data_IF_799538744832
#
_entry.id   IF_799538744832
#
_cell.length_a   1.000
_cell.length_b   1.000
_cell.length_c   1.000
_cell.angle_alpha   90.00
_cell.angle_beta   90.00
_cell.angle_gamma   90.00
#
_symmetry.space_group_name_H-M   'P 1'
#
loop_
_entity.id
_entity.type
_entity.pdbx_description
1 polymer ?
#
# COMPACT_ATOMS: atom_id res chain seq x y z
N UNK A 1 -17.90 -14.34 -20.10
CA UNK A 1 -17.99 -15.54 -19.19
C UNK A 1 -18.93 -14.44 -18.15
N UNK A 2 -20.01 -14.79 -17.69
CA UNK A 2 -20.98 -14.12 -16.90
C UNK A 2 -19.37 -14.58 -14.83
N UNK A 3 -18.85 -13.33 -14.61
CA UNK A 3 -18.87 -13.54 -13.29
C UNK A 3 -19.61 -14.12 -12.52
N UNK A 4 -19.45 -15.15 -11.60
CA UNK A 4 -20.47 -15.27 -10.69
C UNK A 4 -20.53 -14.84 -9.95
N UNK A 5 -22.31 -13.98 -9.98
CA UNK A 5 -22.24 -12.77 -8.78
C UNK A 5 -22.22 -13.92 -7.41
N UNK A 6 -22.59 -14.80 -7.27
CA UNK A 6 -21.87 -14.99 -5.71
C UNK A 6 -20.97 -14.83 -5.39
N UNK A 7 -19.67 -14.86 -6.07
CA UNK A 7 -18.35 -14.43 -5.26
C UNK A 7 -18.26 -13.44 -5.45
N UNK A 8 -19.52 -12.29 -5.42
CA UNK A 8 -19.38 -10.99 -5.03
C UNK A 8 -20.10 -10.71 -3.95
N UNK A 9 -21.33 -11.41 -3.75
CA UNK A 9 -21.78 -11.42 -2.15
C UNK A 9 -20.91 -11.75 -1.15
N UNK A 10 -20.51 -13.10 -1.65
CA UNK A 10 -19.03 -13.34 -0.19
C UNK A 10 -18.11 -12.52 -0.06
N UNK A 11 -17.95 -11.77 -1.13
CA UNK A 11 -16.71 -10.86 -0.57
C UNK A 11 -17.65 -9.26 0.20
N UNK A 12 -18.86 -9.20 -0.51
CA UNK A 12 -19.76 -8.05 0.19
C UNK A 12 -19.58 -8.04 1.91
N UNK A 13 -19.87 -9.87 2.11
CA UNK A 13 -19.82 -10.40 3.58
C UNK A 13 -18.62 -10.18 4.54
N UNK A 14 -17.86 -9.79 3.52
CA UNK A 14 -16.14 -9.76 4.29
C UNK A 14 -15.90 -8.10 4.78
N UNK A 15 -16.63 -7.22 4.08
CA UNK A 15 -16.92 -5.59 4.52
C UNK A 15 -17.24 -5.80 5.92
N UNK A 16 -16.10 -5.20 6.63
CA UNK A 16 -16.00 -4.15 7.57
C UNK A 16 -16.51 -2.95 8.28
N UNK A 17 -15.60 -1.95 7.54
CA UNK A 17 -15.95 -0.70 7.64
C UNK A 17 -15.89 -0.58 6.09
N UNK A 18 -16.08 1.16 5.44
CA UNK A 18 -16.25 1.33 4.65
C UNK A 18 -15.01 2.27 4.32
N UNK A 19 -14.26 2.66 5.03
CA UNK A 19 -12.87 3.12 4.89
C UNK A 19 -11.60 2.81 6.14
N UNK A 20 -10.53 2.60 5.70
CA UNK A 20 -9.53 2.59 6.61
C UNK A 20 -7.89 3.26 6.17
N UNK A 21 -7.28 3.67 7.40
CA UNK A 21 -6.61 4.54 7.22
C UNK A 21 -5.50 4.49 7.96
N UNK A 22 -4.52 4.55 7.40
CA UNK A 22 -2.87 3.99 8.32
C UNK A 22 -2.11 4.74 7.34
N UNK A 23 -0.87 5.25 8.22
CA UNK A 23 0.41 6.23 8.02
C UNK A 23 1.28 5.17 8.71
N UNK A 24 2.28 4.80 7.50
CA UNK A 24 3.75 4.39 8.47
C UNK A 24 5.05 4.92 8.06
N UNK A 25 5.48 5.29 9.31
CA UNK A 25 6.98 5.85 8.71
C UNK A 25 8.02 4.71 7.61
N UNK A 26 8.71 5.43 7.09
CA UNK A 26 9.72 5.08 6.05
C UNK A 26 10.83 5.77 5.69
N UNK A 27 11.75 5.03 5.77
CA UNK A 27 13.00 5.38 5.54
C UNK A 27 13.51 5.85 3.66
N UNK A 28 14.39 6.42 3.67
CA UNK A 28 15.04 7.05 2.32
C UNK A 28 16.34 7.29 2.41
N UNK A 29 17.07 6.79 1.35
CA UNK A 29 18.08 8.03 0.88
C UNK A 29 18.79 8.65 0.68
N UNK A 30 19.22 9.56 1.18
CA UNK A 30 18.76 11.16 1.07
C UNK A 30 20.50 11.14 -0.06
N UNK A 31 21.55 10.92 0.30
CA UNK A 31 22.39 10.61 -0.07
C UNK A 31 23.68 9.61 -0.27
N UNK A 32 24.51 9.28 -0.77
CA UNK A 32 25.85 8.49 -0.46
C UNK A 32 26.96 8.95 -0.57
N UNK A 33 27.72 9.38 0.79
CA UNK A 33 28.92 9.55 1.14
C UNK A 33 29.99 8.54 1.33
N UNK A 34 29.80 7.36 1.03
CA UNK A 34 30.89 6.57 1.11
C UNK A 34 31.63 6.30 -0.28
N UNK A 35 33.10 6.22 -0.33
CA UNK A 35 33.66 6.12 -1.99
C UNK A 35 33.37 4.65 -2.54
N UNK A 36 34.06 3.82 -3.18
CA UNK A 36 32.87 3.10 -4.08
C UNK A 36 33.44 1.46 -3.21
N UNK A 37 33.62 1.34 -2.29
CA UNK A 37 34.17 0.35 -1.43
C UNK A 37 33.31 0.38 0.04
N UNK A 38 32.48 1.64 0.41
CA UNK A 38 31.85 1.93 1.30
C UNK A 38 30.02 2.36 1.38
N UNK A 39 29.38 1.31 1.85
CA UNK A 39 28.10 1.18 1.79
C UNK A 39 27.81 2.74 3.17
N UNK A 40 28.21 3.71 2.83
CA UNK A 40 28.07 4.81 3.68
C UNK A 40 26.71 5.90 3.12
N UNK A 41 25.31 5.98 3.32
CA UNK A 41 24.12 6.20 3.15
C UNK A 41 23.64 7.35 4.34
N UNK A 42 23.34 8.31 3.55
CA UNK A 42 22.68 9.36 4.62
C UNK A 42 21.29 8.92 4.39
N UNK A 43 20.59 8.40 5.61
CA UNK A 43 19.35 8.39 5.15
C UNK A 43 18.29 9.11 6.03
N UNK A 44 17.07 9.51 5.39
CA UNK A 44 15.90 10.25 5.84
C UNK A 44 14.84 9.53 5.84
N UNK A 45 13.82 10.31 6.76
CA UNK A 45 12.50 9.61 7.46
C UNK A 45 11.52 10.43 6.43
N UNK A 46 10.46 9.74 6.36
CA UNK A 46 9.12 10.24 5.78
C UNK A 46 8.06 9.45 6.21
N UNK A 47 6.42 9.40 5.60
CA UNK A 47 5.48 8.78 5.90
C UNK A 47 5.23 8.67 4.74
N UNK A 48 4.35 7.55 4.89
CA UNK A 48 3.64 6.81 3.86
C UNK A 48 1.81 6.72 4.28
N UNK A 49 0.80 7.63 3.52
CA UNK A 49 -0.34 7.57 4.27
C UNK A 49 -1.10 6.81 3.02
N UNK A 50 -1.43 5.99 3.60
CA UNK A 50 -1.99 4.65 3.03
C UNK A 50 -3.67 4.45 3.59
N UNK A 51 -4.63 4.63 2.25
CA UNK A 51 -6.16 4.52 2.46
C UNK A 51 -6.79 3.25 1.58
N UNK A 52 -7.57 2.70 2.48
CA UNK A 52 -8.35 1.76 1.98
C UNK A 52 -9.89 1.56 1.98
N UNK A 53 -10.65 2.28 0.42
CA UNK A 53 -11.74 2.61 0.63
C UNK A 53 -12.52 1.32 -0.02
N UNK A 54 -14.11 1.07 1.05
CA UNK A 54 -14.72 -0.23 0.49
C UNK A 54 -15.02 0.40 -1.43
N UNK A 55 -15.08 -0.12 -2.07
CA UNK A 55 -16.24 -0.53 -3.65
C UNK A 55 -17.25 -1.31 -3.77
N UNK A 56 -18.36 -1.13 -3.69
CA UNK A 56 -19.54 -1.65 -3.71
C UNK A 56 -19.44 -2.92 -4.68
N UNK A 57 -18.65 -2.66 -5.81
CA UNK A 57 -18.44 -3.50 -6.96
C UNK A 57 -19.64 -2.70 -8.22
N UNK A 58 -19.71 -2.97 -9.00
CA UNK A 58 -20.68 -3.15 -10.33
C UNK A 58 -19.85 -4.16 -11.56
N UNK A 59 -20.79 -4.00 -12.43
CA UNK A 59 -21.49 -4.92 -14.08
C UNK A 59 -19.98 -5.57 -14.23
N UNK A 60 -18.61 -4.45 -14.20
CA UNK A 60 -17.55 -4.43 -14.35
C UNK A 60 -16.15 -4.97 -13.35
N UNK A 61 -16.86 -4.66 -12.16
CA UNK A 61 -15.54 -4.52 -11.53
C UNK A 61 -16.00 -5.16 -10.00
N UNK A 62 -14.96 -6.09 -9.32
CA UNK A 62 -15.82 -6.76 -7.94
C UNK A 62 -15.67 -5.53 -6.85
N UNK A 63 -16.60 -5.96 -6.08
CA UNK A 63 -16.68 -5.63 -4.66
C UNK A 63 -15.44 -5.72 -3.87
N UNK A 64 -15.00 -4.63 -3.40
CA UNK A 64 -13.27 -4.90 -2.74
C UNK A 64 -13.08 -3.87 -2.13
N UNK A 65 -11.76 -3.93 -1.27
CA UNK A 65 -11.27 -2.63 -0.71
C UNK A 65 -9.95 -2.12 -1.96
N UNK A 66 -10.11 -1.03 -2.37
CA UNK A 66 -9.39 -0.38 -2.85
C UNK A 66 -7.98 0.78 -2.62
N UNK A 67 -7.00 -0.19 -2.44
CA UNK A 67 -5.78 0.29 -1.82
C UNK A 67 -5.34 1.77 -2.77
N UNK A 68 -5.29 3.20 -2.16
CA UNK A 68 -4.94 4.51 -2.57
C UNK A 68 -3.71 4.68 -1.63
N UNK A 69 -2.64 5.02 -1.75
CA UNK A 69 -1.43 5.72 -1.36
C UNK A 69 -0.59 6.76 -1.36
N UNK A 70 -0.03 7.46 -0.28
CA UNK A 70 0.61 8.80 -1.16
C UNK A 70 1.88 8.94 -0.21
N UNK A 71 3.38 8.80 -0.83
CA UNK A 71 4.56 9.29 0.18
C UNK A 71 4.56 10.68 0.01
N UNK A 72 4.61 10.90 1.42
CA UNK A 72 4.78 12.55 1.80
C UNK A 72 5.93 12.90 1.54
N UNK A 73 6.20 14.24 1.05
CA UNK A 73 7.30 14.78 0.43
C UNK A 73 8.14 13.95 -0.23
N UNK A 74 7.32 13.13 -1.20
CA UNK A 74 7.56 12.16 -2.57
C UNK A 74 8.78 12.94 -3.60
N UNK A 75 8.70 14.11 -3.90
CA UNK A 75 8.77 15.34 -4.73
C UNK A 75 10.43 15.17 -3.87
N UNK A 76 10.87 15.54 -2.82
CA UNK A 76 12.03 15.71 -1.96
C UNK A 76 12.69 15.08 -1.82
N UNK A 77 12.55 13.11 -2.27
CA UNK A 77 13.30 12.19 -2.38
C UNK A 77 13.94 11.94 -3.37
N UNK A 78 15.26 11.99 -3.17
CA UNK A 78 16.27 11.37 -4.42
C UNK A 78 15.92 10.27 -5.18
N UNK A 79 15.40 10.36 -6.61
CA UNK A 79 14.75 9.51 -7.45
C UNK A 79 16.33 8.05 -7.55
N UNK A 80 17.67 8.90 -7.40
CA UNK A 80 18.69 7.76 -7.62
C UNK A 80 18.79 6.66 -6.95
N UNK A 81 18.49 6.63 -5.78
CA UNK A 81 18.71 5.43 -4.47
C UNK A 81 17.72 4.83 -4.16
N UNK A 82 16.52 5.26 -4.13
CA UNK A 82 14.92 5.05 -3.50
C UNK A 82 13.91 4.11 -4.70
N UNK A 83 14.43 4.11 -5.84
CA UNK A 83 13.29 3.58 -6.63
C UNK A 83 12.14 4.52 -6.80
N UNK A 84 11.28 4.06 -7.33
CA UNK A 84 9.72 4.61 -7.26
C UNK A 84 9.15 4.69 -6.13
N UNK A 85 7.70 5.16 -6.57
CA UNK A 85 6.70 5.19 -5.15
C UNK A 85 6.36 3.89 -4.76
N UNK A 86 6.24 2.91 -5.84
CA UNK A 86 5.94 1.86 -5.43
C UNK A 86 6.88 0.78 -4.99
N UNK A 87 8.17 1.26 -5.23
CA UNK A 87 9.21 0.61 -4.33
C UNK A 87 9.35 0.81 -2.83
N UNK A 88 8.59 1.89 -2.49
CA UNK A 88 9.07 2.49 -1.20
C UNK A 88 7.56 2.09 -0.27
N UNK A 89 6.66 1.88 -1.12
CA UNK A 89 5.18 0.88 -0.42
C UNK A 89 5.61 -0.82 -0.52
N UNK A 90 6.35 -0.94 -1.30
CA UNK A 90 6.57 -2.68 -0.97
C UNK A 90 7.45 -2.52 0.06
N UNK A 91 8.48 -1.55 0.47
CA UNK A 91 8.96 -2.08 2.29
C UNK A 91 8.29 -1.89 3.18
N UNK A 92 6.97 -1.35 3.26
CA UNK A 92 6.08 -1.37 4.25
C UNK A 92 4.61 -2.39 4.17
N UNK A 93 4.65 -3.00 3.12
CA UNK A 93 3.24 -3.88 2.50
C UNK A 93 3.52 -5.20 3.56
N UNK A 94 4.42 -5.58 3.83
CA UNK A 94 4.04 -7.02 5.50
C UNK A 94 3.58 -6.05 6.34
N UNK A 95 3.73 -4.99 6.72
CA UNK A 95 3.05 -4.65 7.45
C UNK A 95 1.95 -3.37 7.62
N UNK A 96 1.45 -3.10 6.20
CA UNK A 96 0.11 -3.02 5.88
C UNK A 96 -0.43 -4.56 5.80
N UNK A 97 -0.53 -5.58 5.66
CA UNK A 97 -1.18 -6.84 5.27
C UNK A 97 -1.36 -7.17 7.18
N UNK A 98 -0.18 -6.92 8.02
CA UNK A 98 -0.45 -7.00 9.41
C UNK A 98 -2.01 -6.50 10.11
N UNK A 99 -1.99 -5.06 9.83
CA UNK A 99 -2.47 -4.16 10.48
C UNK A 99 -4.00 -4.10 9.87
N UNK A 100 -4.38 -4.57 8.47
CA UNK A 100 -5.71 -5.13 7.51
C UNK A 100 -6.24 -6.24 8.32
N UNK A 101 -5.37 -7.41 8.90
CA UNK A 101 -5.61 -8.50 9.25
C UNK A 101 -6.32 -8.49 10.85
N UNK A 102 -5.68 -7.41 11.60
CA UNK A 102 -5.51 -6.74 12.57
C UNK A 102 -6.97 -6.00 12.89
N UNK A 103 -7.21 -5.92 11.84
CA UNK A 103 -8.40 -4.76 11.65
C UNK A 103 -9.83 -5.59 11.23
N UNK A 104 -8.91 -7.10 11.08
CA UNK A 104 -9.95 -8.20 10.94
C UNK A 104 -10.76 -8.33 9.16
N UNK A 105 -9.75 -7.63 8.67
CA UNK A 105 -9.92 -7.65 6.82
C UNK A 105 -8.91 -8.52 6.68
N UNK A 106 -10.05 -9.62 5.61
CA UNK A 106 -8.91 -10.63 4.95
C UNK A 106 -8.27 -9.73 3.85
N UNK A 107 -6.79 -10.46 3.32
CA UNK A 107 -5.97 -10.07 2.52
C UNK A 107 -6.78 -9.94 1.01
N UNK A 108 -7.47 -11.21 0.94
CA UNK A 108 -8.24 -11.63 -0.26
C UNK A 108 -9.39 -11.00 -0.74
N UNK A 109 -9.79 -9.58 0.32
CA UNK A 109 -11.10 -8.42 0.26
C UNK A 109 -10.45 -7.11 -0.18
N UNK A 110 -8.74 -7.26 -0.88
CA UNK A 110 -8.41 -6.24 -1.14
C UNK A 110 -7.89 -6.39 -2.77
N UNK A 111 -8.66 -5.70 -3.64
CA UNK A 111 -7.89 -5.73 -4.98
C UNK A 111 -6.41 -4.99 -5.08
N UNK A 112 -5.62 -6.25 -5.45
CA UNK A 112 -4.07 -5.78 -5.51
C UNK A 112 -3.66 -5.16 -7.08
N UNK A 113 -4.09 -4.44 -6.98
CA UNK A 113 -3.70 -3.49 -8.61
C UNK A 113 -2.24 -3.08 -8.21
N UNK A 114 -1.82 -4.28 -9.05
CA UNK A 114 0.00 -3.76 -9.21
C UNK A 114 -0.05 -3.23 -10.77
#
# INVERSE_FOLDING_TARGET
>A
MAFDTSDYDEIRSMKRDDCYYFTYPIEYIIDRIGDENSDEYVIGNTTIDVQFDWYDGDDSQAPGYRLSYKVNNYNQIPVGFNGSESDLLDQIYSDIQGDLRASGIEVGAVESWF
#
